data_IF_462485344928
#
_entry.id   IF_462485344928
#
_cell.length_a   1.000
_cell.length_b   1.000
_cell.length_c   1.000
_cell.angle_alpha   90.00
_cell.angle_beta   90.00
_cell.angle_gamma   90.00
#
_symmetry.space_group_name_H-M   'P 1'
#
loop_
_entity.id
_entity.type
_entity.pdbx_description
1 polymer ?
#
# COMPACT_ATOMS: atom_id res chain seq x y z
N UNK A 1 -28.53 65.05 -34.35
CA UNK A 1 -28.23 63.97 -34.21
C UNK A 1 -27.04 63.97 -33.46
N UNK A 2 -27.56 62.83 -32.43
CA UNK A 2 -27.04 62.24 -31.26
C UNK A 2 -26.34 60.89 -31.72
N UNK A 3 -25.17 60.00 -32.01
CA UNK A 3 -24.42 59.17 -31.86
C UNK A 3 -24.41 58.79 -30.58
N UNK A 4 -25.26 57.71 -29.86
CA UNK A 4 -24.85 57.05 -28.79
C UNK A 4 -23.44 55.65 -29.35
N UNK A 5 -22.88 55.74 -28.65
CA UNK A 5 -21.41 54.83 -28.40
C UNK A 5 -21.89 53.38 -27.84
N UNK A 6 -21.83 52.38 -28.50
CA UNK A 6 -22.07 51.22 -27.96
C UNK A 6 -21.09 50.88 -27.07
N UNK A 7 -21.01 50.74 -25.91
CA UNK A 7 -19.92 49.83 -25.28
C UNK A 7 -19.68 48.57 -25.10
N UNK A 8 -18.88 47.71 -25.67
CA UNK A 8 -18.66 45.82 -25.78
C UNK A 8 -18.28 45.61 -24.68
N UNK A 9 -19.02 45.70 -23.26
CA UNK A 9 -18.25 44.96 -22.12
C UNK A 9 -17.67 43.39 -22.72
N UNK A 10 -16.47 43.30 -22.82
CA UNK A 10 -16.05 41.66 -22.80
C UNK A 10 -15.92 41.02 -21.43
N UNK A 11 -16.37 40.19 -21.49
CA UNK A 11 -16.23 39.80 -19.97
C UNK A 11 -15.41 38.69 -20.12
N UNK A 12 -14.31 38.21 -19.72
CA UNK A 12 -13.28 37.73 -19.95
C UNK A 12 -13.35 36.76 -18.88
N UNK A 13 -14.11 35.40 -19.09
CA UNK A 13 -14.63 34.03 -18.64
C UNK A 13 -12.70 33.53 -18.00
N UNK A 14 -12.35 33.90 -16.67
CA UNK A 14 -11.02 33.00 -17.09
C UNK A 14 -11.47 31.59 -16.37
N UNK A 15 -11.77 30.37 -17.66
CA UNK A 15 -11.59 29.18 -17.14
C UNK A 15 -10.64 28.63 -16.22
N UNK A 16 -10.52 28.61 -14.81
CA UNK A 16 -9.60 27.93 -14.21
C UNK A 16 -10.04 26.36 -14.60
N UNK A 17 -9.15 26.16 -15.69
CA UNK A 17 -9.02 24.54 -15.12
C UNK A 17 -8.24 24.05 -14.13
N UNK A 18 -9.17 23.10 -13.39
CA UNK A 18 -8.42 22.35 -12.25
C UNK A 18 -7.72 21.35 -13.04
N UNK A 19 -6.55 21.70 -12.87
CA UNK A 19 -5.57 20.49 -13.72
C UNK A 19 -5.49 19.09 -12.56
N UNK A 20 -6.93 17.92 -12.91
CA UNK A 20 -6.63 16.81 -12.24
C UNK A 20 -5.09 16.44 -12.61
N UNK A 21 -4.16 16.18 -11.54
CA UNK A 21 -3.29 15.53 -11.66
C UNK A 21 -3.18 14.37 -12.76
N UNK A 22 -1.98 14.46 -13.74
CA UNK A 22 -2.20 13.33 -14.87
C UNK A 22 -1.27 12.34 -14.41
N UNK A 23 -2.39 11.01 -14.48
CA UNK A 23 -1.59 9.89 -14.12
C UNK A 23 -0.47 9.19 -14.77
N UNK A 24 0.70 8.89 -14.30
CA UNK A 24 1.54 8.50 -14.96
C UNK A 24 1.10 7.52 -15.66
N UNK A 25 1.76 7.52 -17.05
CA UNK A 25 1.40 6.32 -18.12
C UNK A 25 1.72 5.18 -17.69
N UNK A 26 2.87 4.80 -16.86
CA UNK A 26 2.72 3.25 -16.11
C UNK A 26 1.99 3.15 -15.16
N UNK A 27 1.04 3.72 -14.42
CA UNK A 27 -0.07 3.81 -13.46
C UNK A 27 -1.48 3.33 -14.43
N UNK A 28 -1.50 3.90 -15.57
CA UNK A 28 -2.50 3.28 -16.31
C UNK A 28 -1.99 1.53 -17.02
N UNK A 29 -0.94 1.58 -17.49
CA UNK A 29 -0.83 0.34 -17.43
C UNK A 29 -0.98 -0.96 -16.96
N UNK A 30 -0.31 -0.68 -15.63
CA UNK A 30 -0.48 -1.30 -14.41
C UNK A 30 -1.72 -1.33 -14.70
N UNK A 31 -3.19 -0.79 -13.93
CA UNK A 31 -4.48 -0.91 -14.12
C UNK A 31 -4.66 -1.70 -14.90
N UNK A 32 -5.07 -1.86 -16.55
CA UNK A 32 -5.15 -2.33 -17.77
C UNK A 32 -4.37 -3.68 -17.25
N UNK A 33 -3.38 -3.84 -17.10
CA UNK A 33 -2.64 -5.31 -16.44
C UNK A 33 -3.76 -6.30 -15.91
N UNK A 34 -3.54 -5.38 -14.50
CA UNK A 34 -4.63 -6.07 -13.49
C UNK A 34 -6.36 -6.32 -14.08
N UNK A 35 -6.58 -5.46 -14.49
CA UNK A 35 -8.00 -5.30 -15.10
C UNK A 35 -8.29 -6.47 -15.95
N UNK A 36 -7.05 -6.94 -16.59
CA UNK A 36 -7.71 -8.30 -17.62
C UNK A 36 -7.22 -9.66 -16.57
N UNK A 37 -6.50 -9.66 -16.03
CA UNK A 37 -6.52 -10.83 -15.19
C UNK A 37 -7.17 -10.61 -13.76
N UNK A 38 -7.53 -9.60 -13.61
CA UNK A 38 -8.32 -9.33 -12.18
C UNK A 38 -9.72 -9.02 -12.17
N UNK A 39 -10.75 -9.09 -13.41
CA UNK A 39 -12.26 -7.69 -13.68
C UNK A 39 -12.38 -7.20 -12.58
N UNK A 40 -12.90 -7.58 -11.20
CA UNK A 40 -13.06 -7.26 -10.02
C UNK A 40 -12.42 -5.88 -9.77
N UNK A 41 -11.00 -6.07 -10.13
CA UNK A 41 -10.52 -4.31 -10.05
C UNK A 41 -11.31 -3.01 -10.34
N UNK A 42 -12.14 -3.76 -11.48
CA UNK A 42 -13.08 -2.37 -12.01
C UNK A 42 -14.01 -1.69 -10.83
N UNK A 43 -14.49 -2.48 -9.64
CA UNK A 43 -15.88 -2.12 -9.16
C UNK A 43 -15.51 -2.29 -7.90
N UNK A 44 -14.34 -2.65 -7.25
CA UNK A 44 -13.31 -2.90 -5.94
C UNK A 44 -12.33 -1.95 -5.82
N UNK A 45 -11.91 -1.72 -4.47
CA UNK A 45 -10.63 -1.12 -4.58
C UNK A 45 -9.54 -2.11 -4.56
N UNK A 46 -8.42 -1.31 -4.80
CA UNK A 46 -6.83 -2.76 -4.57
C UNK A 46 -5.63 -1.83 -4.21
N UNK A 47 -4.98 -2.32 -3.27
CA UNK A 47 -3.73 -1.91 -2.94
C UNK A 47 -2.60 -2.13 -3.58
N UNK A 48 -1.78 -1.21 -3.83
CA UNK A 48 -0.85 -0.81 -4.97
C UNK A 48 0.28 -0.45 -4.12
N UNK A 49 1.44 -1.79 -4.02
CA UNK A 49 2.84 -1.12 -3.65
C UNK A 49 3.86 -0.59 -4.25
N UNK A 50 4.33 0.43 -4.41
CA UNK A 50 5.43 0.83 -5.17
C UNK A 50 6.48 0.81 -4.59
N UNK A 51 7.57 0.18 -4.77
CA UNK A 51 8.94 0.14 -3.92
C UNK A 51 10.01 1.35 -4.14
N UNK A 52 9.60 1.42 -5.79
CA UNK A 52 10.40 2.55 -5.51
C UNK A 52 10.57 4.08 -5.24
N UNK A 53 8.82 4.04 -5.20
CA UNK A 53 8.57 5.34 -4.30
C UNK A 53 8.40 4.86 -2.85
N UNK A 54 8.55 4.22 -2.29
CA UNK A 54 8.58 3.80 -0.70
C UNK A 54 7.11 4.09 -0.38
N UNK A 55 5.90 3.71 -1.17
CA UNK A 55 4.82 4.16 -1.23
C UNK A 55 3.75 3.13 -0.82
N UNK A 56 2.62 3.21 -0.22
CA UNK A 56 1.56 2.10 -0.62
C UNK A 56 0.32 3.15 -0.95
N UNK A 57 -0.88 2.58 -1.66
CA UNK A 57 -1.42 3.29 -2.40
C UNK A 57 -3.33 2.61 -2.42
N UNK A 58 -4.13 3.43 -1.67
CA UNK A 58 -5.54 2.01 -1.95
C UNK A 58 -6.50 2.82 -3.11
N UNK A 59 -6.37 2.32 -4.42
CA UNK A 59 -6.81 2.72 -5.51
C UNK A 59 -8.40 2.14 -5.54
N UNK A 60 -8.91 2.86 -6.97
CA UNK A 60 -10.21 2.25 -7.53
C UNK A 60 -10.18 2.46 -8.39
N UNK A 61 -10.36 1.67 -9.63
CA UNK A 61 -10.06 1.54 -11.17
C UNK A 61 -8.31 2.20 -11.18
N UNK A 62 -8.30 3.33 -11.92
CA UNK A 62 -6.97 4.31 -11.47
C UNK A 62 -6.68 5.63 -10.39
N UNK A 63 -7.91 5.64 -10.17
CA UNK A 63 -7.95 6.54 -9.04
C UNK A 63 -7.31 6.34 -7.65
N UNK A 64 -6.37 7.04 -7.45
CA UNK A 64 -5.72 6.93 -5.90
C UNK A 64 -7.29 7.32 -4.92
N UNK A 65 -7.20 6.69 -4.03
CA UNK A 65 -7.99 7.01 -2.81
C UNK A 65 -6.89 7.50 -1.63
N UNK A 66 -6.56 6.68 -0.75
CA UNK A 66 -5.55 6.95 0.11
C UNK A 66 -4.08 6.42 -0.22
N UNK A 67 -3.28 7.10 0.26
CA UNK A 67 -1.52 6.83 0.13
C UNK A 67 -0.62 7.05 1.65
N UNK A 68 0.13 5.76 1.57
CA UNK A 68 0.81 6.14 2.53
C UNK A 68 2.42 5.68 2.65
N UNK A 69 3.39 6.29 3.09
CA UNK A 69 4.68 6.27 3.59
C UNK A 69 4.82 4.64 4.15
N UNK A 70 5.63 4.29 3.24
CA UNK A 70 5.79 2.56 3.60
C UNK A 70 7.48 2.58 4.04
N UNK A 71 8.14 0.96 4.43
CA UNK A 71 9.02 0.47 4.52
C UNK A 71 9.11 -0.71 4.31
N UNK A 72 9.80 -1.48 2.99
CA UNK A 72 9.93 -2.36 2.46
C UNK A 72 11.57 -2.99 2.69
N UNK A 73 12.00 -4.35 2.12
CA UNK A 73 12.95 -4.65 2.30
C UNK A 73 14.04 -4.16 1.98
N UNK A 74 15.39 -3.61 3.04
CA UNK A 74 16.52 -3.32 2.97
C UNK A 74 17.55 -4.62 2.08
N UNK A 75 16.71 -5.19 1.65
CA UNK A 75 17.43 -6.76 1.03
C UNK A 75 17.11 -6.82 -0.11
N UNK A 76 16.22 -5.50 -0.55
CA UNK A 76 15.97 -5.21 -2.00
C UNK A 76 14.68 -6.32 -2.20
N UNK A 77 13.90 -6.56 -3.55
CA UNK A 77 13.31 -7.44 -4.19
C UNK A 77 13.44 -9.26 -4.68
N UNK A 78 12.90 -9.77 -4.07
CA UNK A 78 12.09 -11.01 -4.15
C UNK A 78 12.07 -12.40 -3.70
N UNK A 79 11.28 -13.65 -4.34
CA UNK A 79 10.60 -14.13 -3.44
C UNK A 79 11.21 -15.29 -2.59
N UNK A 80 12.53 -15.40 -3.08
CA UNK A 80 13.14 -16.54 -2.26
C UNK A 80 12.87 -17.20 -1.02
N UNK A 81 12.67 -17.96 -0.25
CA UNK A 81 12.55 -18.38 1.28
C UNK A 81 13.92 -17.81 1.69
N UNK A 82 13.27 -17.49 3.03
CA UNK A 82 14.75 -16.74 3.95
C UNK A 82 15.45 -15.81 3.05
N UNK A 83 15.31 -15.34 2.34
CA UNK A 83 16.23 -14.28 1.31
C UNK A 83 15.57 -12.67 2.13
N UNK A 84 14.94 -12.68 2.99
CA UNK A 84 14.60 -11.35 3.62
C UNK A 84 14.02 -10.55 2.72
N UNK A 85 14.16 -10.40 1.33
CA UNK A 85 13.30 -9.82 0.20
C UNK A 85 11.92 -9.56 0.13
N UNK A 86 11.46 -8.22 -0.38
CA UNK A 86 10.43 -8.10 -0.75
C UNK A 86 9.86 -8.97 -2.09
N UNK A 87 8.49 -9.84 -2.18
CA UNK A 87 8.18 -10.17 -3.15
C UNK A 87 7.59 -9.53 -4.08
N UNK A 88 7.70 -9.55 -5.51
CA UNK A 88 6.96 -8.84 -6.31
C UNK A 88 5.40 -9.64 -7.04
N UNK A 89 4.71 -8.70 -7.62
CA UNK A 89 3.31 -8.90 -8.37
C UNK A 89 2.43 -8.82 -7.72
N UNK A 90 1.35 -10.19 -7.89
CA UNK A 90 -0.07 -10.00 -7.07
C UNK A 90 -0.10 -10.66 -6.31
N UNK A 91 -0.66 -10.42 -5.25
CA UNK A 91 -1.26 -11.03 -3.77
C UNK A 91 -2.58 -10.67 -3.79
N UNK A 92 -3.67 -11.01 -2.85
CA UNK A 92 -4.54 -10.76 -1.89
C UNK A 92 -4.36 -10.75 -0.18
N UNK A 93 -4.90 -10.29 0.60
CA UNK A 93 -5.02 -10.35 1.99
C UNK A 93 -5.91 -11.54 2.17
N UNK A 94 -5.28 -12.73 2.65
CA UNK A 94 -5.71 -13.67 2.94
C UNK A 94 -5.93 -13.68 4.34
N UNK A 95 -5.60 -12.93 5.27
CA UNK A 95 -6.17 -13.26 6.81
C UNK A 95 -5.37 -11.81 7.20
N UNK A 96 -6.84 -10.70 8.00
CA UNK A 96 -6.76 -9.12 8.82
C UNK A 96 -6.35 -9.66 10.50
N UNK A 97 -5.90 -9.23 11.15
CA UNK A 97 -5.20 -9.72 12.80
C UNK A 97 -5.18 -8.60 13.44
N UNK A 98 -5.26 -9.15 14.31
CA UNK A 98 -5.17 -7.41 15.79
C UNK A 98 -6.68 -6.44 15.65
N UNK A 99 -7.27 -7.23 14.91
CA UNK A 99 -8.75 -6.14 15.38
C UNK A 99 -9.06 -5.93 16.39
N UNK A 100 -9.09 -4.83 17.12
CA UNK A 100 -9.66 -3.89 18.15
C UNK A 100 -8.38 -4.25 18.93
N UNK A 101 -7.14 -4.55 18.42
CA UNK A 101 -5.88 -4.64 19.33
C UNK A 101 -5.51 -2.58 19.69
N UNK A 102 -5.05 -2.84 21.37
CA UNK A 102 -4.73 -0.86 20.94
C UNK A 102 -3.35 -1.43 20.14
N UNK A 103 -3.06 0.67 19.98
CA UNK A 103 -2.10 1.04 19.21
C UNK A 103 -0.66 0.19 19.67
N UNK A 104 0.08 0.31 18.79
CA UNK A 104 1.47 -0.48 19.44
C UNK A 104 1.46 -2.26 19.86
N UNK A 105 0.42 -2.52 20.44
CA UNK A 105 0.14 -3.99 20.52
C UNK A 105 1.29 -4.77 19.45
N UNK A 106 1.97 -5.80 20.47
CA UNK A 106 3.00 -6.35 19.53
C UNK A 106 3.26 -7.94 19.62
N UNK A 107 2.69 -8.24 18.11
CA UNK A 107 2.35 -9.31 17.35
C UNK A 107 3.41 -10.36 17.20
N UNK A 108 3.72 -11.74 18.16
CA UNK A 108 4.39 -12.52 17.90
C UNK A 108 3.90 -13.92 17.59
N UNK A 109 4.67 -14.54 16.01
CA UNK A 109 3.78 -15.75 15.17
C UNK A 109 2.13 -15.42 15.16
N UNK A 110 1.85 -13.96 14.46
CA UNK A 110 0.15 -13.75 14.24
C UNK A 110 -0.42 -13.81 15.91
N UNK A 111 0.27 -13.77 16.73
CA UNK A 111 -0.98 -13.88 18.08
C UNK A 111 -0.31 -12.74 18.69
N UNK A 112 -1.54 -12.23 19.74
CA UNK A 112 -1.56 -11.04 20.37
C UNK A 112 -0.50 -11.24 21.49
N UNK A 113 0.32 -10.48 21.77
CA UNK A 113 1.56 -10.80 23.07
C UNK A 113 0.56 -10.13 24.57
N UNK A 114 -0.27 -9.04 24.33
CA UNK A 114 -0.63 -8.30 25.16
C UNK A 114 0.63 -7.00 25.63
N UNK A 115 1.26 -7.33 25.20
CA UNK A 115 2.44 -6.14 25.23
C UNK A 115 2.10 -5.35 24.21
N UNK A 116 2.63 -3.84 24.75
CA UNK A 116 2.52 -2.33 23.99
C UNK A 116 4.02 -2.03 23.47
N UNK A 117 4.48 -1.66 22.57
CA UNK A 117 6.08 -1.41 22.18
C UNK A 117 5.57 0.22 23.05
N UNK A 118 6.44 0.26 23.59
CA UNK A 118 7.07 1.56 24.74
C UNK A 118 7.00 2.76 24.26
N UNK A 119 8.25 2.66 22.55
CA UNK A 119 9.13 3.70 21.82
C UNK A 119 8.84 3.07 20.40
N UNK A 120 7.54 3.93 19.47
CA UNK A 120 7.89 3.69 18.51
C UNK A 120 8.81 4.34 17.67
N UNK A 121 9.45 5.28 18.06
CA UNK A 121 10.42 6.28 16.98
C UNK A 121 11.50 5.41 17.16
N UNK A 122 12.22 5.04 18.60
CA UNK A 122 13.32 4.50 18.71
C UNK A 122 13.82 2.89 19.05
N UNK A 123 12.86 2.20 18.84
CA UNK A 123 12.92 0.90 19.01
C UNK A 123 13.54 0.54 18.25
N UNK A 124 14.79 -0.59 18.56
CA UNK A 124 15.67 -1.43 17.67
C UNK A 124 15.28 -2.39 16.94
N UNK A 125 14.44 -3.08 17.76
CA UNK A 125 13.69 -4.06 16.98
C UNK A 125 12.84 -4.13 16.43
N UNK A 126 13.03 -4.94 14.88
CA UNK A 126 11.90 -5.12 13.98
C UNK A 126 10.68 -5.74 14.28
N UNK A 127 9.59 -5.03 15.37
CA UNK A 127 8.29 -5.50 15.59
C UNK A 127 7.45 -5.16 14.92
N UNK A 128 6.11 -6.41 15.31
CA UNK A 128 4.97 -6.49 14.21
C UNK A 128 4.61 -6.20 15.54
N UNK A 129 3.74 -4.80 14.96
CA UNK A 129 2.66 -3.97 15.70
C UNK A 129 1.43 -3.53 15.34
N UNK A 130 0.18 -2.99 16.25
CA UNK A 130 -0.85 -2.74 15.85
C UNK A 130 -1.85 -3.72 14.83
N UNK A 131 -1.42 -4.29 13.68
CA UNK A 131 -2.25 -4.58 12.92
C UNK A 131 -1.48 -5.31 11.49
N UNK A 132 -2.03 -6.36 11.15
CA UNK A 132 -1.09 -7.60 10.12
C UNK A 132 -2.17 -7.58 8.98
N UNK A 133 -2.21 -7.23 8.17
CA UNK A 133 -2.54 -8.09 6.47
C UNK A 133 -1.95 -9.03 6.08
N UNK A 134 -2.21 -10.31 6.13
CA UNK A 134 -1.34 -11.65 5.68
C UNK A 134 -1.51 -11.54 4.25
N UNK A 135 -0.41 -11.54 3.64
CA UNK A 135 -0.48 -11.83 2.31
C UNK A 135 -0.13 -12.81 1.43
N UNK A 136 -1.22 -13.52 0.52
CA UNK A 136 -1.21 -14.27 -0.27
C UNK A 136 -0.55 -14.77 -1.99
N UNK A 137 0.22 -14.82 -2.13
CA UNK A 137 0.61 -14.43 -3.64
C UNK A 137 -0.11 -15.38 -4.54
N UNK A 138 -0.49 -14.89 -5.82
CA UNK A 138 -1.25 -15.62 -6.67
C UNK A 138 -0.79 -15.84 -7.82
N UNK A 139 0.73 -15.58 -8.01
CA UNK A 139 1.07 -16.18 -9.29
C UNK A 139 2.14 -17.20 -9.00
N UNK A 140 1.89 -18.22 -9.42
CA UNK A 140 2.44 -19.81 -9.45
C UNK A 140 3.87 -19.72 -10.21
N UNK A 141 5.01 -19.22 -9.88
CA UNK A 141 6.04 -20.01 -9.54
C UNK A 141 6.77 -18.52 -9.79
N UNK A 142 5.91 -17.50 -9.51
CA UNK A 142 6.70 -16.14 -9.04
C UNK A 142 6.51 -16.28 -7.37
N UNK A 143 5.66 -15.82 -6.89
CA UNK A 143 5.58 -15.27 -5.37
C UNK A 143 4.48 -16.70 -5.11
N UNK A 144 3.95 -17.67 -5.54
CA UNK A 144 3.34 -18.51 -5.29
C UNK A 144 4.12 -20.01 -5.69
N UNK A 145 4.68 -21.08 -4.46
CA UNK A 145 4.85 -22.33 -4.43
C UNK A 145 6.31 -22.66 -4.20
N UNK A 146 6.45 -23.93 -3.90
CA UNK A 146 7.56 -24.07 -2.89
C UNK A 146 9.06 -23.07 -2.81
N UNK A 147 9.21 -23.05 -1.88
CA UNK A 147 10.59 -21.87 -1.76
C UNK A 147 10.34 -20.30 -2.03
N UNK A 148 9.21 -20.76 -2.51
CA UNK A 148 9.03 -18.86 -3.35
C UNK A 148 7.53 -18.49 -2.58
N UNK A 149 6.72 -18.94 -1.61
CA UNK A 149 5.42 -19.11 -1.41
C UNK A 149 5.10 -17.81 -0.44
N UNK A 150 4.77 -16.60 -0.89
CA UNK A 150 4.74 -15.19 0.02
C UNK A 150 4.05 -15.67 1.50
N UNK A 151 2.84 -16.31 1.18
CA UNK A 151 1.97 -16.89 2.57
C UNK A 151 2.56 -17.37 3.39
N UNK A 152 3.58 -18.77 3.18
CA UNK A 152 4.47 -19.32 3.53
C UNK A 152 5.80 -18.45 4.53
N UNK A 153 5.95 -17.68 3.14
CA UNK A 153 7.06 -16.67 4.28
C UNK A 153 6.75 -16.01 5.55
N UNK A 154 5.76 -15.82 5.38
CA UNK A 154 4.67 -14.61 6.34
C UNK A 154 5.16 -13.18 5.84
N UNK A 155 5.13 -12.85 4.59
CA UNK A 155 4.61 -11.19 3.79
C UNK A 155 3.45 -11.08 4.82
N UNK A 156 3.71 -10.25 5.10
CA UNK A 156 2.52 -8.97 6.14
C UNK A 156 2.90 -7.39 5.39
N UNK A 157 1.29 -6.67 5.50
CA UNK A 157 1.50 -5.35 5.46
C UNK A 157 0.99 -5.22 7.10
N UNK A 158 2.20 -4.28 8.08
CA UNK A 158 1.81 -4.61 9.15
C UNK A 158 2.39 -3.04 9.65
N UNK A 159 1.86 -2.36 11.29
CA UNK A 159 2.75 -1.51 11.72
C UNK A 159 4.17 -1.83 12.41
N UNK A 160 5.13 -0.82 12.23
CA UNK A 160 6.29 -1.37 12.99
C UNK A 160 6.41 -0.22 14.79
N UNK A 161 7.50 -0.64 15.36
CA UNK A 161 8.17 0.23 16.19
C UNK A 161 8.98 1.21 15.82
N UNK A 162 9.71 1.03 14.57
CA UNK A 162 10.62 1.47 14.02
C UNK A 162 9.82 2.63 12.81
N UNK A 163 8.87 3.48 13.40
CA UNK A 163 8.41 4.19 12.38
C UNK A 163 9.21 5.53 12.28
N UNK A 164 10.24 5.82 12.62
CA UNK A 164 11.39 6.53 12.02
C UNK A 164 12.08 5.87 10.56
N UNK A 165 11.78 4.23 10.37
CA UNK A 165 12.53 4.26 8.82
C UNK A 165 11.08 4.23 8.01
N UNK A 166 10.04 4.71 8.01
CA UNK A 166 8.97 4.84 7.27
C UNK A 166 9.37 5.80 6.16
N UNK A 167 9.37 5.64 4.93
CA UNK A 167 9.67 6.32 3.87
C UNK A 167 11.15 5.71 3.03
N UNK A 168 12.04 4.75 3.62
CA UNK A 168 13.18 3.92 3.13
C UNK A 168 12.99 2.63 3.51
N UNK A 169 13.72 1.85 2.68
CA UNK A 169 13.86 0.44 2.50
C UNK A 169 14.66 0.09 3.82
N UNK A 170 14.48 -1.03 4.91
CA UNK A 170 14.76 -1.13 6.37
C UNK A 170 14.16 -2.74 6.73
N UNK A 171 12.90 -3.00 6.08
CA UNK A 171 12.46 -4.04 7.13
C UNK A 171 13.07 -5.63 6.29
N UNK A 172 13.03 -6.66 6.91
CA UNK A 172 13.37 -8.25 6.32
C UNK A 172 12.13 -8.84 5.77
N UNK A 173 11.54 -8.11 4.79
CA UNK A 173 10.69 -9.01 3.57
C UNK A 173 9.44 -7.84 3.57
N UNK A 174 8.38 -7.76 4.43
CA UNK A 174 7.55 -7.42 5.24
C UNK A 174 7.26 -5.31 4.71
N UNK A 175 5.98 -5.25 4.64
CA UNK A 175 5.36 -4.00 4.15
C UNK A 175 5.03 -3.21 5.01
N UNK A 176 6.12 -2.56 5.87
CA UNK A 176 5.67 -1.96 7.19
C UNK A 176 5.20 -0.43 6.96
N UNK A 177 4.08 0.20 7.59
CA UNK A 177 3.47 1.33 8.17
C UNK A 177 3.70 1.70 9.22
N UNK A 178 3.67 3.28 9.61
CA UNK A 178 3.51 3.71 10.89
C UNK A 178 1.83 3.33 11.18
N UNK A 179 1.82 3.27 12.49
CA UNK A 179 0.86 2.41 13.37
C UNK A 179 -1.14 2.94 13.24
N UNK A 180 -0.81 4.33 12.95
CA UNK A 180 -1.75 4.73 12.99
C UNK A 180 -2.21 4.96 10.98
N UNK A 181 -1.49 4.58 10.33
CA UNK A 181 -1.34 4.43 9.21
C UNK A 181 -1.87 3.05 8.62
N UNK A 182 -1.63 2.11 9.16
CA UNK A 182 -1.83 0.43 9.26
C UNK A 182 -2.76 0.35 10.13
N UNK A 183 -3.33 0.97 10.80
CA UNK A 183 -5.03 1.16 11.43
C UNK A 183 -5.99 1.45 10.74
N UNK A 184 -5.73 2.34 9.76
CA UNK A 184 -6.22 3.56 8.88
C UNK A 184 -6.58 2.29 7.78
N UNK A 185 -5.83 1.64 7.03
CA UNK A 185 -5.77 0.90 6.23
C UNK A 185 -6.33 -0.30 6.81
N UNK A 186 -5.85 -1.15 7.38
CA UNK A 186 -6.72 -2.31 8.04
C UNK A 186 -8.63 -2.31 8.27
N UNK A 187 -8.89 -1.37 8.20
CA UNK A 187 -10.05 -0.60 8.51
C UNK A 187 -10.82 -0.45 7.16
N UNK A 188 -10.41 0.49 6.19
CA UNK A 188 -10.88 0.13 4.99
C UNK A 188 -10.51 -0.88 4.48
N UNK A 189 -9.85 -1.99 4.35
CA UNK A 189 -9.74 -2.97 3.41
C UNK A 189 -10.04 -3.98 3.78
N UNK A 190 -10.66 -4.94 2.96
CA UNK A 190 -11.77 -6.09 3.30
C UNK A 190 -10.41 -7.52 3.09
N UNK A 191 -10.55 -8.83 3.17
CA UNK A 191 -10.03 -9.74 2.82
C UNK A 191 -10.21 -10.29 1.81
N UNK A 192 -8.87 -10.70 0.96
CA UNK A 192 -9.36 -11.24 -0.60
C UNK A 192 -9.09 -9.97 -1.04
N UNK A 193 -8.96 -8.46 -0.78
CA UNK A 193 -8.59 -7.05 -1.34
C UNK A 193 -7.15 -7.67 -2.24
N UNK A 194 -6.85 -7.39 -3.81
CA UNK A 194 -5.98 -7.38 -4.12
C UNK A 194 -5.06 -6.04 -3.78
N UNK A 195 -3.70 -7.46 -3.76
CA UNK A 195 -2.05 -6.24 -3.45
C UNK A 195 -1.17 -6.25 -4.59
N UNK A 196 -1.00 -5.74 -5.69
CA UNK A 196 -0.26 -5.63 -6.53
C UNK A 196 1.45 -4.82 -6.20
N UNK A 197 2.63 -5.41 -5.83
CA UNK A 197 3.37 -4.95 -5.87
C UNK A 197 4.55 -5.11 -6.74
N UNK A 198 5.01 -3.97 -6.65
CA UNK A 198 5.76 -3.43 -8.03
C UNK A 198 7.26 -2.65 -7.44
N UNK A 199 8.06 -2.63 -8.26
CA UNK A 199 9.37 -1.58 -7.91
C UNK A 199 9.20 -0.19 -9.91
#
# INVERSE_FOLDING_TARGET
>A
MRYAALLIVIICTAFISFGYPTQSTQAINDYQMLLSKYPQVRDTPYIWVDISEQRLYVKQRAQTLLSYPISTSKYGIGSTQNSYKTPLGIHHVEQKIGSGAPIGTIFKYRQNTNRIAQNLLSETADLITSRILHLKGLEHGANQGPGIDSYRRCIYIHGTAQESKIGSPASNGCIRLKNIDMIDLFNCIPIYTLVYISQ
#
